data_IF_106731703853
#
_entry.id   IF_106731703853
#
_cell.length_a   1.000
_cell.length_b   1.000
_cell.length_c   1.000
_cell.angle_alpha   90.00
_cell.angle_beta   90.00
_cell.angle_gamma   90.00
#
_symmetry.space_group_name_H-M   'P 1'
#
loop_
_entity.id
_entity.type
_entity.pdbx_description
1 polymer ?
#
# COMPACT_ATOMS: atom_id res chain seq x y z
N UNK A 1 35.21 44.26 -37.33
CA UNK A 1 36.72 44.15 -36.64
C UNK A 1 37.24 44.72 -35.49
N UNK A 2 36.94 44.40 -34.24
CA UNK A 2 37.53 43.01 -33.72
C UNK A 2 37.12 42.96 -32.29
N UNK A 3 36.64 41.62 -32.00
CA UNK A 3 36.06 41.11 -30.63
C UNK A 3 37.66 40.49 -30.34
N UNK A 4 37.98 41.36 -29.15
CA UNK A 4 38.95 40.79 -28.32
C UNK A 4 38.45 39.35 -27.19
N UNK A 5 39.05 38.70 -27.29
CA UNK A 5 38.60 37.43 -26.50
C UNK A 5 38.65 37.50 -25.02
N UNK A 6 38.07 37.53 -24.54
CA UNK A 6 38.47 37.98 -22.95
C UNK A 6 39.07 36.13 -21.93
N UNK A 7 40.59 36.18 -21.97
CA UNK A 7 41.31 34.99 -21.25
C UNK A 7 40.00 34.30 -20.41
N UNK A 8 39.92 32.90 -21.14
CA UNK A 8 39.13 31.58 -20.38
C UNK A 8 40.44 31.72 -19.36
N UNK A 9 39.99 31.60 -17.85
CA UNK A 9 40.86 31.02 -16.65
C UNK A 9 41.77 31.98 -15.91
N UNK A 10 41.40 31.49 -14.44
CA UNK A 10 41.97 31.39 -13.46
C UNK A 10 40.93 30.28 -12.80
N UNK A 11 40.82 28.82 -12.90
CA UNK A 11 40.81 28.48 -11.89
C UNK A 11 41.30 28.11 -10.99
N UNK A 12 40.59 28.43 -9.73
CA UNK A 12 40.58 28.19 -8.11
C UNK A 12 40.84 27.27 -7.68
N UNK A 13 42.08 26.63 -7.49
CA UNK A 13 42.83 25.46 -6.85
C UNK A 13 41.65 25.11 -5.61
N UNK A 14 41.25 25.77 -4.65
CA UNK A 14 40.37 25.45 -3.78
C UNK A 14 38.73 25.22 -4.34
N UNK A 15 38.35 25.16 -5.22
CA UNK A 15 36.90 24.60 -5.50
C UNK A 15 36.53 23.16 -6.32
N UNK A 16 36.96 22.50 -4.69
CA UNK A 16 36.97 21.23 -4.54
C UNK A 16 35.40 20.68 -3.57
N UNK A 17 34.29 20.13 -3.64
CA UNK A 17 33.44 20.01 -2.87
C UNK A 17 34.17 19.94 -1.60
N UNK A 18 34.14 20.73 -0.55
CA UNK A 18 34.49 20.02 0.64
C UNK A 18 33.33 19.40 1.80
N UNK A 19 32.93 18.65 1.19
CA UNK A 19 32.18 17.46 1.88
C UNK A 19 32.02 16.92 3.48
N UNK A 20 33.82 16.74 3.70
CA UNK A 20 33.79 16.11 4.93
C UNK A 20 34.19 17.18 5.47
N UNK A 21 34.42 18.42 5.60
CA UNK A 21 34.40 19.36 6.33
C UNK A 21 32.80 20.07 7.18
N UNK A 22 31.95 19.10 6.20
CA UNK A 22 30.55 19.12 7.21
C UNK A 22 30.03 18.22 7.54
N UNK A 23 30.99 17.01 7.46
CA UNK A 23 30.30 15.73 8.22
C UNK A 23 31.27 15.43 9.37
N UNK A 24 30.63 14.71 10.63
CA UNK A 24 31.21 14.23 11.62
C UNK A 24 32.91 13.21 11.52
N UNK A 25 33.29 13.33 11.89
CA UNK A 25 35.05 12.19 11.41
C UNK A 25 34.33 10.82 11.46
N UNK A 26 35.35 10.10 10.42
CA UNK A 26 34.35 8.50 10.78
C UNK A 26 34.86 8.10 11.80
N UNK A 27 35.87 8.30 12.88
CA UNK A 27 36.10 7.79 14.13
C UNK A 27 35.12 7.92 14.90
N UNK A 28 35.05 9.06 14.89
CA UNK A 28 33.86 9.66 15.71
C UNK A 28 32.29 9.44 15.44
N UNK A 29 31.65 9.07 14.27
CA UNK A 29 30.34 8.17 13.68
C UNK A 29 30.62 6.46 14.29
N UNK A 30 31.87 6.30 14.29
CA UNK A 30 32.08 4.50 14.59
C UNK A 30 31.95 4.36 16.31
N UNK A 31 32.27 5.63 17.03
CA UNK A 31 32.16 5.67 18.31
C UNK A 31 30.85 6.25 19.05
N UNK A 32 29.95 6.94 18.09
CA UNK A 32 28.38 6.93 18.47
C UNK A 32 27.73 5.95 17.43
N UNK A 33 28.09 5.65 16.74
CA UNK A 33 27.35 4.33 16.25
C UNK A 33 27.37 2.73 17.26
N UNK A 34 28.66 2.75 17.31
CA UNK A 34 28.84 1.91 19.14
C UNK A 34 28.06 1.69 19.83
N UNK A 35 27.71 3.16 20.74
CA UNK A 35 26.73 3.38 21.71
C UNK A 35 25.65 3.76 21.74
N UNK A 36 25.11 3.76 20.35
CA UNK A 36 23.63 3.85 20.20
C UNK A 36 22.77 2.42 19.68
N UNK A 37 24.23 1.68 18.87
CA UNK A 37 23.70 0.14 18.84
C UNK A 37 23.80 -0.43 20.48
N UNK A 38 24.65 -0.33 21.05
CA UNK A 38 24.43 -0.43 22.67
C UNK A 38 22.99 -0.40 23.28
N UNK A 39 22.46 1.05 22.99
CA UNK A 39 21.45 1.72 23.65
C UNK A 39 19.84 1.24 23.02
N UNK A 40 19.88 1.19 21.72
CA UNK A 40 19.43 0.73 20.72
C UNK A 40 18.34 -1.15 20.63
N UNK A 41 18.26 -0.98 22.20
CA UNK A 41 16.98 -2.09 22.44
C UNK A 41 16.34 -1.96 23.47
N UNK A 42 15.02 -2.72 23.16
CA UNK A 42 13.86 -2.01 24.14
C UNK A 42 14.09 -2.34 25.66
N UNK A 43 14.45 -3.45 26.06
CA UNK A 43 14.85 -3.84 27.49
C UNK A 43 16.08 -2.92 27.88
N UNK A 44 17.10 -2.70 27.69
CA UNK A 44 17.72 -1.43 27.91
C UNK A 44 17.58 -0.06 28.22
N UNK A 45 16.44 0.26 27.01
CA UNK A 45 16.06 1.64 27.03
C UNK A 45 14.81 1.87 28.46
N UNK A 46 14.25 0.71 28.86
CA UNK A 46 13.41 0.26 29.60
C UNK A 46 14.35 0.47 31.37
N UNK A 47 15.22 -0.48 31.41
CA UNK A 47 16.25 0.14 32.20
C UNK A 47 16.88 1.38 32.69
N UNK A 48 17.54 1.83 31.72
CA UNK A 48 18.07 3.10 31.60
C UNK A 48 17.03 4.21 31.87
N UNK A 49 16.11 4.42 31.78
CA UNK A 49 14.56 5.39 31.66
C UNK A 49 14.12 4.94 33.28
N UNK A 50 14.13 3.44 34.10
CA UNK A 50 13.86 3.75 35.52
C UNK A 50 15.10 3.69 36.53
N UNK A 51 16.39 3.76 36.05
CA UNK A 51 17.66 4.18 36.87
C UNK A 51 17.72 6.10 36.74
N UNK A 52 17.24 6.29 35.32
CA UNK A 52 16.96 7.83 35.72
C UNK A 52 15.87 8.41 36.10
N UNK A 53 14.92 7.58 36.40
CA UNK A 53 14.04 8.07 36.93
C UNK A 53 13.91 7.93 38.63
N UNK A 54 15.17 7.03 38.89
CA UNK A 54 14.61 6.17 40.09
C UNK A 54 15.36 7.72 41.18
N UNK A 55 14.85 7.83 42.42
CA UNK A 55 14.76 8.78 43.65
C UNK A 55 16.49 8.90 43.95
N UNK A 56 16.86 8.07 43.62
CA UNK A 56 18.56 7.44 44.47
C UNK A 56 19.48 7.77 43.33
N UNK A 57 18.91 7.66 41.27
CA UNK A 57 19.33 7.93 40.21
C UNK A 57 20.32 6.64 40.50
N UNK A 58 19.95 5.07 40.74
CA UNK A 58 20.79 3.84 40.59
C UNK A 58 19.43 2.64 40.93
N UNK A 59 19.47 1.40 40.75
CA UNK A 59 18.58 0.60 40.61
C UNK A 59 19.88 -1.05 40.79
N UNK A 60 19.24 -1.85 41.82
CA UNK A 60 19.62 -3.33 41.64
C UNK A 60 18.92 -3.73 40.62
N UNK A 61 19.88 -5.21 40.76
CA UNK A 61 19.42 -6.23 39.54
C UNK A 61 18.15 -6.66 39.61
N UNK A 62 17.78 -6.94 41.28
CA UNK A 62 16.26 -7.14 41.46
C UNK A 62 15.32 -6.53 41.33
N UNK A 63 15.52 -5.26 41.55
CA UNK A 63 14.15 -3.93 40.79
C UNK A 63 14.46 -4.72 39.49
N UNK A 64 15.32 -4.35 38.29
CA UNK A 64 15.17 -4.03 37.34
C UNK A 64 14.70 -5.56 36.49
N UNK A 65 14.67 -6.80 37.35
CA UNK A 65 14.40 -7.95 36.52
C UNK A 65 12.74 -8.09 37.48
N UNK A 66 12.19 -7.30 38.63
CA UNK A 66 10.77 -6.90 38.47
C UNK A 66 10.11 -6.02 37.44
N UNK A 67 10.96 -5.30 36.86
CA UNK A 67 10.67 -4.20 36.26
C UNK A 67 10.42 -4.71 34.86
N UNK A 68 10.82 -5.82 34.76
CA UNK A 68 10.73 -6.37 32.99
C UNK A 68 10.28 -8.14 33.25
N UNK A 69 9.41 -8.42 32.39
CA UNK A 69 8.83 -10.11 32.42
C UNK A 69 10.04 -10.84 31.95
N UNK A 70 11.13 -10.59 32.30
CA UNK A 70 12.23 -11.78 31.71
C UNK A 70 13.29 -11.89 33.10
N UNK A 71 13.85 -13.18 32.78
CA UNK A 71 14.89 -13.73 33.38
C UNK A 71 16.26 -12.92 34.12
N UNK A 72 16.21 -13.06 35.10
CA UNK A 72 17.52 -11.94 36.06
C UNK A 72 19.14 -12.78 35.24
N UNK A 73 19.24 -13.82 34.42
CA UNK A 73 20.04 -13.69 33.56
C UNK A 73 20.18 -12.89 32.25
N UNK A 74 18.59 -12.94 31.62
CA UNK A 74 18.95 -11.69 30.61
C UNK A 74 19.19 -10.42 31.34
N UNK A 75 18.72 -9.77 32.29
CA UNK A 75 18.87 -8.75 32.84
C UNK A 75 20.24 -8.25 32.88
N UNK A 76 21.17 -9.25 33.05
CA UNK A 76 22.80 -9.45 33.77
C UNK A 76 23.19 -9.39 32.44
N UNK A 77 22.84 -9.99 31.27
CA UNK A 77 23.24 -9.33 29.59
C UNK A 77 23.49 -8.33 29.21
N UNK A 78 21.97 -7.93 29.69
CA UNK A 78 21.84 -6.62 29.02
C UNK A 78 22.84 -5.23 29.73
N UNK A 79 22.80 -5.57 31.22
CA UNK A 79 23.35 -4.60 31.83
C UNK A 79 24.75 -4.56 31.78
N UNK A 80 25.32 -5.66 30.99
CA UNK A 80 26.81 -6.07 31.03
C UNK A 80 27.22 -5.41 30.13
N UNK A 81 26.55 -5.38 28.45
CA UNK A 81 26.56 -4.72 27.79
C UNK A 81 26.52 -3.73 27.36
N UNK A 82 25.74 -2.54 28.75
CA UNK A 82 25.79 -1.68 28.65
C UNK A 82 27.01 -0.83 29.36
N UNK A 83 27.88 -1.90 30.32
CA UNK A 83 28.69 -1.23 30.72
C UNK A 83 29.82 -1.65 29.99
N UNK A 84 30.01 -2.48 29.28
CA UNK A 84 30.58 -2.99 28.97
C UNK A 84 31.69 -1.46 27.48
N UNK A 85 30.22 -0.88 27.35
CA UNK A 85 30.81 0.11 26.18
C UNK A 85 30.32 1.72 27.34
N UNK A 86 30.24 1.67 28.93
CA UNK A 86 30.55 2.19 29.50
C UNK A 86 29.36 3.81 30.07
N UNK A 87 28.23 3.33 29.59
CA UNK A 87 27.05 4.28 29.53
C UNK A 87 26.53 3.78 31.24
N UNK A 88 26.63 2.14 31.70
CA UNK A 88 26.26 2.23 33.06
C UNK A 88 27.77 1.90 33.61
N UNK A 89 27.93 2.47 35.10
CA UNK A 89 28.82 1.75 36.21
C UNK A 89 27.78 0.73 37.15
N UNK A 90 28.73 -0.30 37.71
CA UNK A 90 27.94 -0.84 38.88
C UNK A 90 28.66 -0.76 40.16
N UNK A 91 28.08 -1.12 41.09
CA UNK A 91 28.46 -1.35 42.08
C UNK A 91 28.29 -2.13 43.38
N UNK A 92 28.95 -2.76 44.22
CA UNK A 92 28.81 -4.11 45.05
C UNK A 92 28.47 -3.63 46.29
N UNK A 93 27.28 -3.58 46.39
CA UNK A 93 26.96 -3.42 48.16
C UNK A 93 26.04 -4.53 48.78
N UNK A 94 26.74 -4.84 49.75
CA UNK A 94 26.96 -6.84 50.11
C UNK A 94 26.70 -7.52 48.99
N UNK A 95 24.99 -7.73 49.26
CA UNK A 95 25.02 -9.27 48.12
C UNK A 95 24.56 -8.93 46.83
N UNK A 96 24.01 -7.17 46.82
CA UNK A 96 23.60 -6.71 45.68
C UNK A 96 24.59 -5.87 45.04
N UNK A 97 23.91 -5.89 43.53
CA UNK A 97 24.62 -4.99 42.55
C UNK A 97 23.83 -4.12 41.86
N UNK A 98 24.35 -3.09 42.44
CA UNK A 98 23.60 -1.64 42.36
C UNK A 98 24.38 -0.89 40.56
N UNK A 99 23.37 -0.34 39.85
CA UNK A 99 23.68 0.22 38.40
C UNK A 99 23.54 1.88 38.36
N UNK A 100 23.97 2.49 37.98
CA UNK A 100 23.92 3.91 37.73
C UNK A 100 24.07 4.22 36.44
N UNK A 101 24.03 5.21 36.20
CA UNK A 101 24.21 5.75 34.68
C UNK A 101 25.28 6.73 34.50
N UNK A 102 26.62 6.43 33.99
CA UNK A 102 27.60 6.87 34.27
C UNK A 102 27.18 8.78 34.08
N UNK A 103 28.17 9.72 35.12
CA UNK A 103 27.93 11.05 34.69
C UNK A 103 28.20 11.45 33.57
N UNK A 104 29.11 11.21 32.68
CA UNK A 104 29.23 11.52 31.16
C UNK A 104 27.86 10.67 30.26
N UNK A 105 27.88 10.04 30.18
CA UNK A 105 26.15 9.79 29.77
C UNK A 105 24.86 10.05 29.89
N UNK A 106 24.88 10.71 31.68
CA UNK A 106 23.69 11.29 31.91
C UNK A 106 23.07 12.38 31.04
N UNK A 107 23.24 13.43 30.48
CA UNK A 107 22.58 14.45 29.59
C UNK A 107 22.30 13.91 28.37
N UNK A 108 22.92 12.89 27.76
CA UNK A 108 22.85 12.05 26.39
C UNK A 108 21.48 10.97 26.80
N UNK A 109 21.63 10.60 27.93
CA UNK A 109 20.57 9.65 28.06
C UNK A 109 18.60 10.34 28.26
N UNK A 110 19.70 11.50 29.09
CA UNK A 110 17.97 12.24 29.27
C UNK A 110 17.74 13.05 27.99
N UNK A 111 18.64 13.26 27.41
CA UNK A 111 17.77 13.83 25.93
C UNK A 111 17.23 12.91 25.00
N UNK A 112 17.93 11.38 25.49
CA UNK A 112 17.34 10.36 24.79
C UNK A 112 16.16 10.56 24.50
N UNK A 113 15.65 10.05 26.20
CA UNK A 113 14.24 10.01 26.91
C UNK A 113 13.43 10.69 26.66
N UNK A 114 13.68 12.30 27.03
CA UNK A 114 12.79 13.02 26.97
C UNK A 114 12.47 14.25 25.62
N UNK A 115 13.41 13.85 24.98
CA UNK A 115 13.90 14.84 23.48
C UNK A 115 13.52 13.66 22.25
N UNK A 116 14.25 12.88 22.21
CA UNK A 116 14.45 11.62 20.97
C UNK A 116 13.09 10.80 21.15
N UNK A 117 12.95 10.45 22.14
CA UNK A 117 11.95 9.48 22.14
C UNK A 117 10.42 9.76 21.83
N UNK A 118 10.14 11.08 22.23
CA UNK A 118 8.92 11.64 22.11
C UNK A 118 8.89 11.67 20.20
N UNK A 119 9.65 12.24 19.93
CA UNK A 119 9.58 12.72 18.25
C UNK A 119 10.33 11.63 17.64
N UNK A 120 10.62 10.27 17.73
CA UNK A 120 10.71 8.89 17.14
C UNK A 120 9.25 8.54 17.71
N UNK A 121 8.25 8.60 18.36
CA UNK A 121 7.06 8.19 18.66
C UNK A 121 5.98 9.31 17.43
N UNK A 122 6.33 10.43 17.86
CA UNK A 122 5.95 11.08 16.91
C UNK A 122 5.99 10.90 15.00
N UNK A 123 7.49 10.59 15.10
CA UNK A 123 7.37 10.58 13.50
C UNK A 123 7.25 8.82 13.39
N UNK A 124 7.06 8.15 14.31
CA UNK A 124 6.47 6.64 14.58
C UNK A 124 4.92 6.79 14.22
N UNK A 125 4.35 8.10 14.76
CA UNK A 125 2.80 7.93 14.97
C UNK A 125 2.30 8.50 13.25
N UNK A 126 3.32 9.39 12.58
CA UNK A 126 3.24 9.66 11.64
C UNK A 126 3.29 8.97 10.29
N UNK A 127 3.99 7.77 10.43
CA UNK A 127 3.98 6.86 10.00
C UNK A 127 2.97 5.64 10.44
N UNK A 128 2.14 5.76 11.14
CA UNK A 128 1.09 5.13 11.53
C UNK A 128 -0.05 5.92 11.26
N UNK A 129 -0.03 6.79 10.64
CA UNK A 129 -1.32 7.54 9.94
C UNK A 129 -1.20 6.90 8.69
N UNK A 130 -0.22 6.19 8.19
CA UNK A 130 -0.03 5.09 7.12
C UNK A 130 -0.35 4.06 7.14
N UNK A 131 -0.95 3.55 8.79
CA UNK A 131 -1.24 1.93 9.08
C UNK A 131 -2.55 2.16 9.68
N UNK A 132 -3.28 3.62 9.95
CA UNK A 132 -4.45 3.32 10.65
C UNK A 132 -5.35 2.60 9.67
N UNK A 133 -6.12 1.39 10.27
CA UNK A 133 -7.69 0.84 9.58
C UNK A 133 -8.05 -0.01 10.74
N UNK A 134 -7.73 0.76 12.00
CA UNK A 134 -8.54 0.39 13.21
C UNK A 134 -10.01 1.51 13.50
N UNK A 135 -9.70 2.59 12.60
CA UNK A 135 -11.21 3.63 12.65
C UNK A 135 -10.66 4.25 10.73
N UNK A 136 -11.48 3.29 9.74
CA UNK A 136 -11.56 3.51 8.81
C UNK A 136 -12.40 4.76 7.93
N UNK A 137 -13.20 5.03 9.51
CA UNK A 137 -14.62 5.94 8.36
C UNK A 137 -14.30 7.52 8.17
N UNK A 138 -13.16 8.04 9.55
CA UNK A 138 -12.60 9.39 8.76
C UNK A 138 -12.11 9.14 7.20
N UNK A 139 -11.50 8.21 7.09
CA UNK A 139 -11.00 8.10 5.31
C UNK A 139 -12.31 8.16 4.43
N UNK A 140 -13.20 7.07 4.57
CA UNK A 140 -14.04 6.93 3.52
C UNK A 140 -15.33 8.30 3.92
N UNK A 141 -15.33 9.26 4.76
CA UNK A 141 -16.14 10.80 4.88
C UNK A 141 -15.09 11.05 4.09
N UNK A 142 -13.60 11.52 4.16
CA UNK A 142 -12.61 12.52 3.61
C UNK A 142 -13.11 11.80 2.18
N UNK A 143 -13.19 10.25 1.46
CA UNK A 143 -13.29 9.81 0.28
C UNK A 143 -14.93 10.40 -0.46
N UNK A 144 -15.75 10.53 0.37
CA UNK A 144 -17.52 10.45 -0.15
C UNK A 144 -17.15 11.94 -0.22
N UNK A 145 -16.55 13.17 0.75
CA UNK A 145 -16.35 14.40 0.31
C UNK A 145 -15.76 14.66 -1.07
N UNK A 146 -14.35 14.11 -1.11
CA UNK A 146 -13.69 13.91 -2.29
C UNK A 146 -14.36 14.09 -3.72
N UNK A 147 -15.17 12.65 -3.50
CA UNK A 147 -16.20 12.19 -4.78
C UNK A 147 -17.21 12.54 -5.09
N UNK A 148 -17.77 13.85 -4.43
CA UNK A 148 -19.08 14.95 -4.11
C UNK A 148 -18.39 15.72 -5.00
N UNK A 149 -17.20 16.32 -4.73
CA UNK A 149 -17.08 17.31 -5.92
C UNK A 149 -16.60 16.86 -7.25
N UNK A 150 -16.31 15.64 -7.15
CA UNK A 150 -16.28 15.07 -8.90
C UNK A 150 -17.41 14.83 -9.18
N UNK A 151 -18.89 14.12 -9.29
CA UNK A 151 -20.05 13.99 -9.21
C UNK A 151 -20.93 14.60 -8.87
N UNK A 152 -21.07 16.14 -9.04
CA UNK A 152 -21.93 17.31 -8.57
C UNK A 152 -23.34 17.22 -8.65
N UNK A 153 -23.45 15.78 -9.50
CA UNK A 153 -25.20 15.76 -9.62
C UNK A 153 -25.67 14.56 -9.17
N UNK A 154 -24.89 13.97 -9.02
CA UNK A 154 -25.05 12.82 -7.54
C UNK A 154 -25.06 13.82 -5.88
N UNK A 155 -26.23 12.78 -5.11
CA UNK A 155 -27.18 13.58 -3.94
C UNK A 155 -25.60 13.04 -2.98
N UNK A 156 -25.25 13.93 -1.79
CA UNK A 156 -24.21 13.52 -1.19
C UNK A 156 -24.37 12.19 -0.17
N UNK A 157 -25.93 12.09 0.45
CA UNK A 157 -26.09 10.76 0.91
C UNK A 157 -25.84 9.29 -0.22
N UNK A 158 -25.92 9.72 -1.30
CA UNK A 158 -25.65 8.64 -1.94
C UNK A 158 -24.41 8.25 -2.70
N UNK A 159 -23.56 9.33 -2.69
CA UNK A 159 -22.17 9.42 -2.23
C UNK A 159 -21.71 8.72 -1.38
N UNK A 160 -21.76 9.07 -0.27
CA UNK A 160 -21.09 8.27 0.84
C UNK A 160 -21.69 6.21 1.29
N UNK A 161 -23.07 6.39 0.72
CA UNK A 161 -23.67 5.16 0.47
C UNK A 161 -22.88 4.32 -0.43
N UNK A 162 -22.34 4.44 -1.61
CA UNK A 162 -21.54 4.29 -2.70
C UNK A 162 -20.23 3.85 -2.09
N UNK A 163 -19.30 4.77 -1.29
CA UNK A 163 -18.36 4.91 -0.99
C UNK A 163 -18.57 3.50 0.16
N UNK A 164 -19.18 3.98 1.44
CA UNK A 164 -18.96 2.81 2.65
C UNK A 164 -19.38 1.41 2.13
N UNK A 165 -20.43 1.43 1.07
CA UNK A 165 -20.72 -0.03 0.31
C UNK A 165 -19.78 -0.95 -0.75
N UNK A 166 -18.79 0.10 -1.00
CA UNK A 166 -17.62 -0.39 -2.11
C UNK A 166 -16.71 -1.26 -0.98
N UNK A 167 -16.29 -0.02 0.14
CA UNK A 167 -15.52 -0.55 1.19
C UNK A 167 -16.52 -2.05 1.70
N UNK A 168 -17.34 -2.00 2.31
CA UNK A 168 -17.54 -3.14 3.07
C UNK A 168 -17.72 -4.39 1.77
N UNK A 169 -18.27 -4.32 0.54
CA UNK A 169 -17.85 -5.21 -0.44
C UNK A 169 -16.58 -6.18 -0.59
N UNK A 170 -15.38 -4.73 -1.06
CA UNK A 170 -14.22 -4.85 -1.09
C UNK A 170 -13.26 -5.64 0.27
N UNK A 171 -13.91 -5.16 1.36
CA UNK A 171 -13.57 -6.24 2.37
C UNK A 171 -13.53 -7.11 2.83
N UNK A 172 -14.85 -7.72 2.46
CA UNK A 172 -14.83 -9.32 2.68
C UNK A 172 -14.02 -10.21 2.01
N UNK A 173 -13.50 -9.96 0.99
CA UNK A 173 -12.42 -11.00 0.14
C UNK A 173 -10.78 -10.19 0.54
N UNK A 174 -10.71 -9.17 0.96
CA UNK A 174 -9.44 -8.38 1.22
C UNK A 174 -8.51 -9.62 1.95
N UNK A 175 -7.38 -9.72 1.61
CA UNK A 175 -6.67 -10.14 2.82
C UNK A 175 -5.37 -8.95 3.16
N UNK A 176 -5.01 -8.47 2.64
CA UNK A 176 -3.95 -7.55 3.23
C UNK A 176 -5.09 -5.91 2.72
N UNK A 177 -5.39 -5.20 4.40
CA UNK A 177 -6.54 -3.95 4.42
C UNK A 177 -4.95 -2.31 4.11
N UNK A 178 -4.18 -2.47 3.77
CA UNK A 178 -3.44 -1.57 4.12
C UNK A 178 -3.40 -0.92 2.10
N UNK A 179 -4.16 -1.66 1.34
CA UNK A 179 -5.10 -1.02 -0.09
C UNK A 179 -6.19 -0.76 -0.29
N UNK A 180 -6.85 -1.17 1.31
CA UNK A 180 -8.62 -1.11 1.00
C UNK A 180 -9.20 0.08 0.51
N UNK A 181 -8.48 1.17 1.07
CA UNK A 181 -8.92 2.58 1.22
C UNK A 181 -9.12 3.12 0.04
N UNK A 182 -7.91 3.41 -1.06
CA UNK A 182 -7.22 3.51 -2.52
C UNK A 182 -8.29 2.39 -3.13
N UNK A 183 -8.05 0.96 -2.66
CA UNK A 183 -9.23 0.81 -3.57
C UNK A 183 -10.60 1.29 -3.92
N UNK A 184 -10.78 0.68 -2.66
CA UNK A 184 -12.38 1.67 -2.46
C UNK A 184 -12.34 2.54 -3.40
N UNK A 185 -11.31 4.12 -3.25
CA UNK A 185 -11.54 5.18 -3.96
C UNK A 185 -12.37 4.72 -5.28
N UNK A 186 -11.54 3.51 -5.55
CA UNK A 186 -10.99 3.71 -7.02
C UNK A 186 -12.56 2.82 -7.82
N UNK A 187 -13.18 1.75 -6.86
CA UNK A 187 -14.29 1.11 -7.40
C UNK A 187 -15.63 2.31 -7.04
N UNK A 188 -15.79 3.19 -5.88
CA UNK A 188 -16.82 3.77 -5.53
C UNK A 188 -16.68 4.79 -6.59
N UNK A 189 -16.00 5.75 -7.21
CA UNK A 189 -15.82 6.69 -8.51
C UNK A 189 -16.03 5.46 -9.59
N UNK A 190 -15.81 4.52 -9.97
CA UNK A 190 -16.57 3.70 -11.30
C UNK A 190 -18.14 3.63 -10.86
N UNK A 191 -17.99 3.45 -9.53
CA UNK A 191 -19.94 2.74 -9.50
C UNK A 191 -20.59 4.17 -9.75
N UNK A 192 -19.80 5.57 -8.87
CA UNK A 192 -20.41 6.95 -9.08
C UNK A 192 -20.77 7.20 -11.03
N UNK A 193 -19.73 6.97 -11.31
CA UNK A 193 -19.64 6.58 -12.71
C UNK A 193 -21.25 5.89 -13.76
N UNK A 194 -21.32 4.83 -12.95
CA UNK A 194 -22.05 3.96 -13.92
C UNK A 194 -23.55 4.38 -13.60
N UNK A 195 -23.26 5.01 -12.19
CA UNK A 195 -24.96 6.01 -11.75
C UNK A 195 -25.37 6.78 -12.77
N UNK A 196 -24.37 7.80 -12.57
CA UNK A 196 -24.60 8.65 -13.71
C UNK A 196 -24.66 8.54 -15.23
N UNK A 197 -24.35 7.64 -15.50
CA UNK A 197 -24.00 7.07 -16.75
C UNK A 197 -23.77 8.12 -17.77
N UNK A 198 -22.36 7.96 -17.89
CA UNK A 198 -22.00 8.50 -19.28
C UNK A 198 -22.56 8.49 -20.56
N UNK A 199 -23.53 9.27 -20.79
CA UNK A 199 -24.26 9.16 -21.75
C UNK A 199 -23.54 9.64 -22.51
N UNK A 200 -22.45 9.54 -23.56
CA UNK A 200 -21.46 10.16 -25.08
C UNK A 200 -21.53 8.95 -25.56
N UNK A 201 -22.79 8.38 -25.73
CA UNK A 201 -23.13 7.70 -27.07
C UNK A 201 -22.09 6.22 -26.83
N UNK A 202 -20.87 5.80 -26.11
CA UNK A 202 -20.24 5.37 -26.57
C UNK A 202 -20.48 3.61 -25.92
N UNK A 203 -20.39 2.61 -26.29
CA UNK A 203 -20.88 1.11 -26.42
C UNK A 203 -20.49 0.80 -24.67
N UNK A 204 -21.27 0.12 -23.93
CA UNK A 204 -20.55 0.16 -22.38
C UNK A 204 -20.43 -1.75 -21.98
N UNK A 205 -19.54 -2.09 -21.79
CA UNK A 205 -19.43 -3.88 -22.24
C UNK A 205 -19.14 -4.02 -20.10
N UNK A 206 -19.54 -4.89 -20.04
CA UNK A 206 -19.33 -5.56 -18.78
C UNK A 206 -19.46 -7.39 -18.99
N UNK A 207 -17.87 -7.53 -18.28
CA UNK A 207 -17.53 -8.98 -18.28
C UNK A 207 -17.50 -9.14 -16.87
N UNK A 208 -18.08 -10.57 -16.87
CA UNK A 208 -18.71 -11.40 -15.16
C UNK A 208 -18.15 -12.62 -15.33
N UNK A 209 -16.91 -12.88 -14.22
CA UNK A 209 -16.98 -14.07 -13.78
C UNK A 209 -17.07 -14.48 -12.83
N UNK A 210 -16.82 -16.02 -12.37
CA UNK A 210 -16.68 -16.10 -10.76
C UNK A 210 -15.51 -14.89 -9.45
N UNK A 211 -14.63 -14.89 -9.81
CA UNK A 211 -13.35 -14.65 -9.49
C UNK A 211 -13.01 -12.95 -9.23
N UNK A 212 -13.30 -12.35 -10.59
CA UNK A 212 -12.53 -11.36 -10.91
C UNK A 212 -11.19 -10.99 -11.00
N UNK A 213 -10.42 -12.48 -10.74
CA UNK A 213 -9.06 -12.38 -10.87
C UNK A 213 -8.53 -13.21 -12.58
N UNK A 214 -8.98 -13.46 -13.20
CA UNK A 214 -8.92 -14.21 -14.00
C UNK A 214 -9.43 -13.61 -16.22
N UNK A 215 -10.26 -14.25 -16.40
CA UNK A 215 -11.38 -14.48 -17.48
C UNK A 215 -11.52 -13.05 -17.88
N UNK A 216 -12.78 -12.25 -16.72
CA UNK A 216 -12.81 -11.00 -16.54
C UNK A 216 -12.60 -10.19 -16.76
N UNK A 217 -11.31 -10.23 -16.09
CA UNK A 217 -9.71 -9.13 -16.25
C UNK A 217 -9.24 -8.90 -17.42
N UNK A 218 -9.27 -10.37 -18.16
CA UNK A 218 -8.36 -10.69 -19.50
C UNK A 218 -9.12 -9.87 -20.48
N UNK A 219 -10.35 -10.15 -20.50
CA UNK A 219 -11.63 -9.68 -21.47
C UNK A 219 -11.62 -8.38 -21.55
N UNK A 220 -11.81 -7.43 -20.27
CA UNK A 220 -11.76 -6.28 -19.95
C UNK A 220 -10.41 -5.72 -20.41
N UNK A 221 -9.46 -6.18 -20.19
CA UNK A 221 -7.75 -5.65 -20.16
C UNK A 221 -7.93 -5.70 -21.61
N UNK A 222 -7.89 -6.66 -23.17
CA UNK A 222 -8.21 -6.74 -24.20
C UNK A 222 -9.14 -5.35 -24.96
N UNK A 223 -10.44 -5.29 -24.44
CA UNK A 223 -11.05 -4.34 -24.97
C UNK A 223 -10.72 -2.95 -24.60
N UNK A 224 -9.87 -2.52 -23.40
CA UNK A 224 -9.09 -1.50 -23.10
C UNK A 224 -8.04 -1.21 -23.96
N UNK A 225 -7.13 -2.63 -24.64
CA UNK A 225 -6.12 -2.75 -25.42
C UNK A 225 -6.54 -2.17 -26.96
N UNK A 226 -7.40 -2.59 -27.54
CA UNK A 226 -8.30 -2.84 -29.00
C UNK A 226 -8.83 -1.04 -29.06
N UNK A 227 -10.04 -0.47 -28.29
CA UNK A 227 -10.38 0.18 -27.83
C UNK A 227 -10.22 1.12 -27.21
N UNK A 228 -9.35 1.36 -26.59
CA UNK A 228 -8.86 2.41 -25.71
C UNK A 228 -10.45 2.77 -25.09
N UNK A 229 -10.33 4.16 -25.18
CA UNK A 229 -11.53 5.04 -24.48
C UNK A 229 -12.84 4.86 -25.71
N UNK A 230 -12.80 4.52 -26.72
CA UNK A 230 -14.08 3.95 -27.38
C UNK A 230 -15.44 3.05 -27.24
N UNK A 231 -14.88 2.21 -26.45
CA UNK A 231 -15.37 1.73 -25.58
C UNK A 231 -15.72 1.84 -23.89
N UNK A 232 -16.54 2.31 -23.20
CA UNK A 232 -16.60 1.86 -22.22
C UNK A 232 -16.76 0.44 -20.98
N UNK A 233 -15.21 0.01 -20.77
CA UNK A 233 -15.28 -1.60 -19.86
C UNK A 233 -15.30 -1.62 -18.88
N UNK A 234 -15.73 -2.60 -18.20
CA UNK A 234 -16.21 -3.14 -16.87
C UNK A 234 -15.83 -4.91 -16.33
N UNK A 235 -14.94 -4.44 -15.70
CA UNK A 235 -15.23 -6.44 -15.07
C UNK A 235 -15.67 -6.44 -13.58
N UNK A 236 -16.01 -7.80 -13.66
CA UNK A 236 -16.88 -7.88 -11.87
C UNK A 236 -17.15 -9.42 -11.40
N UNK A 237 -16.98 -9.59 -10.40
CA UNK A 237 -16.86 -11.06 -10.20
C UNK A 237 -18.43 -11.72 -8.93
N UNK A 238 -18.92 -12.82 -9.61
CA UNK A 238 -19.86 -13.03 -8.13
C UNK A 238 -19.51 -13.61 -6.79
N UNK A 239 -17.81 -14.21 -6.89
CA UNK A 239 -17.18 -14.40 -5.41
C UNK A 239 -16.03 -13.78 -5.87
N UNK A 240 -15.51 -12.67 -6.01
CA UNK A 240 -14.14 -12.22 -6.05
C UNK A 240 -13.08 -12.83 -5.03
N UNK A 241 -11.87 -13.32 -5.54
CA UNK A 241 -10.74 -13.45 -5.31
C UNK A 241 -10.28 -12.29 -4.69
N UNK A 242 -9.13 -12.57 -3.40
CA UNK A 242 -8.32 -11.41 -2.99
C UNK A 242 -7.82 -10.88 -4.07
N UNK A 243 -7.21 -11.34 -5.06
CA UNK A 243 -6.08 -10.73 -6.02
C UNK A 243 -6.11 -11.79 -6.97
N UNK A 244 -5.66 -11.14 -8.00
CA UNK A 244 -5.78 -11.10 -9.34
C UNK A 244 -4.70 -12.75 -9.77
N UNK A 245 -4.79 -13.54 -10.58
CA UNK A 245 -3.87 -14.73 -10.71
C UNK A 245 -3.04 -14.28 -11.13
N UNK A 246 -1.64 -15.13 -10.58
CA UNK A 246 -0.36 -14.78 -10.67
C UNK A 246 -0.33 -14.85 -12.54
N UNK A 247 -0.66 -16.15 -13.17
CA UNK A 247 -0.02 -16.09 -14.65
C UNK A 247 -1.54 -14.78 -15.39
N UNK A 248 -2.37 -14.42 -14.86
CA UNK A 248 -3.35 -13.44 -15.63
C UNK A 248 -1.98 -12.48 -15.49
N UNK A 249 -1.87 -11.72 -14.12
CA UNK A 249 -1.32 -10.61 -13.85
C UNK A 249 -0.10 -10.45 -15.31
N UNK A 250 0.65 -11.78 -15.39
CA UNK A 250 1.72 -11.35 -16.69
C UNK A 250 1.15 -10.95 -17.73
N UNK A 251 0.15 -11.36 -17.99
CA UNK A 251 -0.52 -10.87 -19.34
C UNK A 251 -1.39 -9.45 -19.30
N UNK A 252 -1.57 -9.14 -18.15
CA UNK A 252 -2.20 -7.64 -17.95
C UNK A 252 -1.11 -6.63 -17.97
N UNK A 253 -0.15 -7.01 -17.83
CA UNK A 253 0.80 -6.23 -17.65
C UNK A 253 1.82 -6.07 -18.79
N UNK A 254 1.86 -7.42 -19.69
CA UNK A 254 2.17 -7.17 -21.15
C UNK A 254 0.97 -5.99 -21.94
N UNK A 255 -0.38 -6.44 -21.83
CA UNK A 255 -1.80 -5.40 -22.26
C UNK A 255 -1.28 -3.95 -21.77
N UNK A 256 -0.75 -3.60 -20.64
CA UNK A 256 -0.45 -2.12 -20.01
C UNK A 256 -1.46 -2.10 -19.37
N UNK A 257 -2.33 -2.41 -18.63
CA UNK A 257 -3.26 -2.20 -17.28
C UNK A 257 -3.37 -3.19 -16.20
N UNK A 258 -2.23 -3.72 -16.26
CA UNK A 258 -2.29 -4.11 -14.78
C UNK A 258 -2.22 -3.55 -13.42
N UNK A 259 -2.07 -2.70 -13.56
CA UNK A 259 -2.23 -1.03 -12.57
C UNK A 259 -3.63 -1.16 -11.95
N UNK A 260 -4.24 -0.99 -12.64
CA UNK A 260 -5.66 -0.81 -12.65
C UNK A 260 -6.69 -1.71 -12.54
N UNK A 261 -6.17 -3.10 -12.65
CA UNK A 261 -6.88 -4.33 -12.31
C UNK A 261 -6.76 -4.36 -10.43
N UNK A 262 -8.31 -4.77 -10.49
CA UNK A 262 -8.51 -5.66 -9.10
C UNK A 262 -9.71 -6.10 -9.10
N UNK A 263 -10.02 -7.25 -8.43
CA UNK A 263 -10.94 -7.88 -8.63
C UNK A 263 -12.19 -7.40 -7.49
N UNK A 264 -13.15 -7.34 -8.29
CA UNK A 264 -14.28 -6.51 -7.54
C UNK A 264 -15.86 -7.27 -7.45
N UNK A 265 -16.78 -6.85 -6.61
CA UNK A 265 -17.78 -7.83 -6.41
C UNK A 265 -18.78 -7.27 -7.96
N UNK A 266 -20.02 -8.45 -8.46
CA UNK A 266 -20.71 -7.77 -9.17
C UNK A 266 -22.17 -6.58 -8.60
N UNK A 267 -21.86 -5.61 -9.23
CA UNK A 267 -22.81 -4.82 -8.80
C UNK A 267 -24.04 -4.09 -9.58
N UNK A 268 -25.25 -3.89 -8.90
CA UNK A 268 -26.49 -3.56 -9.91
C UNK A 268 -26.36 -2.44 -10.53
N UNK A 269 -25.45 -0.92 -10.20
CA UNK A 269 -24.77 0.18 -10.67
C UNK A 269 -24.09 -0.64 -12.30
N UNK A 270 -23.19 -1.54 -12.15
CA UNK A 270 -22.47 -1.86 -13.33
C UNK A 270 -23.57 -2.55 -14.10
N UNK A 271 -24.57 -3.07 -14.03
CA UNK A 271 -25.65 -4.00 -15.00
C UNK A 271 -26.33 -2.99 -15.41
N UNK A 272 -26.47 -2.24 -14.91
CA UNK A 272 -27.75 -1.40 -15.05
C UNK A 272 -27.18 -0.34 -16.15
N UNK A 273 -25.89 0.40 -15.94
CA UNK A 273 -24.75 0.70 -16.92
C UNK A 273 -24.58 0.41 -18.06
N UNK A 274 -24.52 -1.01 -18.31
CA UNK A 274 -24.04 -1.91 -19.37
C UNK A 274 -24.88 -2.15 -20.58
N UNK A 275 -24.19 -1.94 -21.80
CA UNK A 275 -25.18 -1.99 -23.03
C UNK A 275 -25.29 -3.44 -23.43
N UNK A 276 -24.03 -4.16 -23.29
CA UNK A 276 -23.63 -5.76 -23.60
C UNK A 276 -23.16 -6.32 -22.14
N UNK A 277 -23.40 -7.72 -21.70
CA UNK A 277 -23.37 -8.41 -20.06
C UNK A 277 -23.05 -9.46 -20.86
N UNK A 278 -21.37 -9.93 -20.62
CA UNK A 278 -20.98 -11.13 -20.75
C UNK A 278 -20.38 -11.93 -19.78
N UNK A 279 -21.11 -13.16 -19.82
CA UNK A 279 -21.00 -14.16 -18.53
C UNK A 279 -20.12 -14.93 -18.53
N UNK A 280 -18.94 -15.37 -17.95
CA UNK A 280 -18.06 -16.44 -17.95
C UNK A 280 -18.27 -17.38 -16.84
N UNK A 281 -18.83 -18.65 -17.03
CA UNK A 281 -19.02 -19.46 -15.63
C UNK A 281 -19.49 -18.82 -14.48
N UNK A 282 -20.15 -17.67 -13.98
CA UNK A 282 -20.97 -17.18 -12.91
C UNK A 282 -22.06 -17.86 -12.69
N UNK A 283 -22.80 -18.60 -14.01
CA UNK A 283 -24.09 -19.54 -13.51
C UNK A 283 -25.29 -17.92 -13.39
N UNK A 284 -26.39 -18.40 -12.58
CA UNK A 284 -27.27 -17.24 -12.79
C UNK A 284 -27.40 -15.65 -11.68
N UNK A 285 -26.07 -15.44 -11.25
CA UNK A 285 -25.59 -14.71 -10.51
C UNK A 285 -25.92 -13.24 -11.07
N UNK A 286 -25.66 -12.43 -12.48
CA UNK A 286 -26.03 -12.06 -13.04
C UNK A 286 -27.59 -11.62 -13.36
N UNK A 287 -28.24 -10.32 -12.37
CA UNK A 287 -29.67 -10.25 -13.09
C UNK A 287 -29.94 -9.48 -14.44
N UNK A 288 -30.98 -9.94 -14.77
CA UNK A 288 -31.44 -9.83 -15.93
C UNK A 288 -32.14 -8.65 -16.50
N UNK A 289 -31.60 -7.69 -16.42
CA UNK A 289 -32.38 -6.30 -16.75
C UNK A 289 -32.62 -6.46 -18.66
N UNK A 290 -33.88 -5.84 -18.63
CA UNK A 290 -34.66 -5.93 -20.16
C UNK A 290 -33.71 -4.59 -20.89
N UNK A 291 -33.48 -4.76 -22.27
CA UNK A 291 -32.69 -4.26 -23.25
C UNK A 291 -31.60 -4.01 -23.23
N UNK A 292 -31.53 -5.12 -22.95
CA UNK A 292 -29.64 -4.95 -22.56
C UNK A 292 -29.66 -6.75 -23.40
N UNK A 293 -27.63 -6.96 -24.42
CA UNK A 293 -27.89 -7.66 -24.56
C UNK A 293 -26.65 -8.59 -23.34
N UNK A 294 -27.42 -10.08 -23.58
CA UNK A 294 -26.24 -10.88 -22.77
C UNK A 294 -25.57 -11.89 -23.92
N UNK A 295 -24.62 -12.29 -23.45
CA UNK A 295 -23.69 -13.33 -23.85
C UNK A 295 -23.09 -14.07 -23.01
N UNK A 296 -23.19 -15.28 -23.36
CA UNK A 296 -22.52 -16.56 -21.91
C UNK A 296 -21.17 -17.17 -23.11
N UNK A 297 -20.22 -16.70 -22.51
CA UNK A 297 -18.87 -17.13 -23.30
C UNK A 297 -18.33 -18.30 -22.35
N UNK A 298 -18.03 -19.73 -22.73
CA UNK A 298 -17.97 -20.73 -22.24
C UNK A 298 -15.65 -20.72 -22.74
N UNK A 299 -15.49 -20.22 -21.91
CA UNK A 299 -13.88 -19.98 -21.67
C UNK A 299 -13.22 -20.77 -20.50
N UNK A 300 -12.14 -21.36 -21.03
CA UNK A 300 -11.26 -22.09 -19.63
C UNK A 300 -10.80 -21.16 -18.18
N UNK A 301 -10.50 -21.83 -17.23
CA UNK A 301 -10.54 -21.27 -16.49
C UNK A 301 -8.64 -21.15 -16.35
N UNK A 302 -8.64 -19.59 -16.69
CA UNK A 302 -6.51 -19.36 -15.86
C UNK A 302 -6.12 -20.15 -14.17
N UNK A 303 -7.18 -20.02 -13.87
CA UNK A 303 -6.83 -20.14 -12.05
C UNK A 303 -5.92 -21.61 -12.25
N UNK A 304 -6.18 -22.80 -12.60
CA UNK A 304 -5.18 -23.71 -12.52
C UNK A 304 -4.83 -24.06 -14.31
N UNK A 305 -4.64 -23.89 -14.80
CA UNK A 305 -4.06 -23.39 -16.43
C UNK A 305 -2.53 -23.54 -16.01
N UNK A 306 -1.64 -24.58 -16.69
CA UNK A 306 -0.50 -23.69 -16.91
C UNK A 306 -0.01 -22.61 -17.99
N UNK A 307 1.33 -21.94 -17.34
CA UNK A 307 1.31 -20.89 -18.83
C UNK A 307 0.83 -20.92 -20.28
N UNK A 308 0.74 -21.80 -20.83
CA UNK A 308 0.68 -22.24 -22.06
C UNK A 308 -1.04 -22.46 -22.22
N UNK A 309 -1.78 -23.31 -20.99
CA UNK A 309 -3.22 -23.22 -20.94
C UNK A 309 -3.54 -21.62 -20.55
N UNK A 310 -2.51 -20.54 -19.77
CA UNK A 310 -3.52 -18.99 -19.82
C UNK A 310 -3.22 -18.46 -20.92
N UNK A 311 -2.30 -18.60 -21.93
CA UNK A 311 -2.01 -18.07 -23.14
C UNK A 311 -3.04 -18.40 -23.80
N UNK A 312 -3.17 -19.64 -24.13
CA UNK A 312 -4.56 -20.25 -25.14
C UNK A 312 -5.67 -19.89 -24.80
N UNK A 313 -6.15 -19.75 -23.59
CA UNK A 313 -7.81 -18.90 -22.88
C UNK A 313 -7.28 -17.29 -23.06
N UNK A 314 -6.01 -16.91 -22.89
CA UNK A 314 -6.11 -15.19 -23.48
C UNK A 314 -6.30 -14.99 -24.79
N UNK A 315 -5.76 -16.23 -25.70
CA UNK A 315 -6.00 -15.57 -27.29
C UNK A 315 -7.46 -16.32 -27.63
N UNK A 316 -8.08 -17.40 -26.97
CA UNK A 316 -9.54 -17.36 -27.20
C UNK A 316 -10.22 -16.14 -26.66
N UNK A 317 -9.84 -15.48 -25.88
CA UNK A 317 -10.58 -14.15 -25.54
C UNK A 317 -10.91 -12.79 -26.29
N UNK A 318 -9.23 -13.13 -26.92
CA UNK A 318 -8.50 -12.17 -27.90
C UNK A 318 -9.90 -11.80 -28.95
N UNK A 319 -9.72 -13.56 -29.95
CA UNK A 319 -10.49 -13.87 -30.94
C UNK A 319 -11.73 -13.09 -30.55
N UNK A 320 -12.41 -13.89 -29.59
CA UNK A 320 -13.96 -13.03 -29.24
C UNK A 320 -14.34 -11.56 -28.76
N UNK A 321 -13.27 -11.14 -28.18
CA UNK A 321 -13.20 -9.91 -27.96
C UNK A 321 -13.10 -8.80 -29.23
N UNK A 322 -12.42 -9.27 -30.91
CA UNK A 322 -12.47 -8.83 -31.77
C UNK A 322 -13.42 -8.84 -32.51
N UNK A 323 -14.29 -10.04 -32.84
CA UNK A 323 -15.71 -10.16 -32.80
C UNK A 323 -16.76 -9.39 -32.38
N UNK A 324 -16.72 -9.23 -30.81
CA UNK A 324 -17.20 -8.07 -30.26
C UNK A 324 -17.18 -6.72 -30.88
N UNK A 325 -15.47 -6.24 -30.99
CA UNK A 325 -15.62 -4.99 -31.17
C UNK A 325 -16.26 -4.76 -32.70
N UNK A 326 -15.79 -5.87 -33.64
CA UNK A 326 -16.10 -5.46 -34.64
C UNK A 326 -17.78 -4.94 -34.79
N UNK A 327 -18.42 -5.85 -33.97
CA UNK A 327 -19.92 -5.57 -33.95
C UNK A 327 -20.15 -4.08 -33.34
N UNK A 328 -19.75 -3.70 -32.49
CA UNK A 328 -19.83 -2.69 -31.62
C UNK A 328 -19.12 -1.19 -31.98
N UNK A 329 -17.98 -1.67 -32.73
CA UNK A 329 -17.55 -0.20 -33.68
C UNK A 329 -17.18 -1.06 -35.21
N UNK A 330 -17.54 -0.83 -35.82
CA UNK A 330 -17.66 -1.32 -37.48
C UNK A 330 -16.19 -0.06 -37.95
N UNK A 331 -15.93 0.72 -37.54
CA UNK A 331 -15.32 1.66 -38.34
C UNK A 331 -13.73 1.34 -37.56
N UNK A 332 -13.62 0.39 -36.28
CA UNK A 332 -12.33 0.14 -35.24
C UNK A 332 -11.05 -0.52 -36.72
N UNK A 333 -10.65 -0.29 -36.87
CA UNK A 333 -9.42 -1.37 -37.57
C UNK A 333 -8.71 -1.99 -36.19
N UNK A 334 -8.78 -3.30 -35.96
CA UNK A 334 -8.09 -4.07 -35.82
C UNK A 334 -7.20 -4.99 -36.34
N UNK A 335 -6.06 -5.16 -35.60
CA UNK A 335 -4.79 -6.11 -36.15
C UNK A 335 -5.34 -7.61 -36.78
N UNK A 336 -4.85 -8.31 -37.63
CA UNK A 336 -4.35 -9.42 -37.65
C UNK A 336 -4.82 -10.19 -36.93
#
# INVERSE_FOLDING_TARGET
>A
MTTTPLPLTVRDPDCGPQIESHAIGADIAAVVAAALKALAEPLRLRMLSFIATAPAGEACVCDLAALTDVSQPTVSHHLRVLRDVGVVASERRGTWVWYRITPGYKAAVTTLLDSFAPAALEASVTQEVLRGLDDVDPALDHLATELATTFPGVRFEVVQRVVRDSYTDLARSAKISAHLVPLTGRFARQRLADITRDHAGRPQVLFVCVANAGRSQLAAALVRHYAGDRVTVRSAGSTPAAEIHAGVREALVALGTAQDAFPKPLTDDAVRAADVVITMGCGDVCPVLPGKRYEDWLVGDPALASPAGVAAIRDELDTRVRDLLTDLLPDLTLPA
#
